data_IF_912001411715
#
_entry.id   IF_912001411715
#
_cell.length_a   1.000
_cell.length_b   1.000
_cell.length_c   1.000
_cell.angle_alpha   90.00
_cell.angle_beta   90.00
_cell.angle_gamma   90.00
#
_symmetry.space_group_name_H-M   'P 1'
#
loop_
_entity.id
_entity.type
_entity.pdbx_description
1 polymer ?
#
# COMPACT_ATOMS: atom_id res chain seq x y z
N UNK A 1 11.03 21.99 -26.79
CA UNK A 1 11.95 20.85 -26.12
C UNK A 1 10.93 19.86 -25.44
N UNK A 2 11.07 18.59 -26.23
CA UNK A 2 9.88 17.46 -25.95
C UNK A 2 10.81 17.39 -24.72
N UNK A 3 10.16 16.99 -23.68
CA UNK A 3 10.40 16.25 -21.99
C UNK A 3 9.63 14.77 -22.10
N UNK A 4 10.97 14.12 -22.22
CA UNK A 4 10.21 12.97 -21.84
C UNK A 4 9.84 12.37 -20.14
N UNK A 5 8.96 11.43 -19.57
CA UNK A 5 8.79 11.29 -18.58
C UNK A 5 8.60 9.79 -18.52
N UNK A 6 8.88 9.41 -17.51
CA UNK A 6 8.84 7.31 -17.08
C UNK A 6 7.92 7.68 -15.89
N UNK A 7 7.16 6.97 -16.20
CA UNK A 7 5.54 6.65 -15.02
C UNK A 7 5.96 5.04 -14.53
N UNK A 8 6.16 4.66 -13.61
CA UNK A 8 5.89 3.38 -13.62
C UNK A 8 4.80 3.12 -12.51
N UNK A 9 3.78 1.75 -12.36
CA UNK A 9 3.01 1.61 -12.03
C UNK A 9 1.65 2.85 -12.22
N UNK A 10 1.73 3.11 -13.77
CA UNK A 10 0.31 3.88 -14.16
C UNK A 10 -1.26 3.10 -14.59
N UNK A 11 -1.16 1.77 -13.94
CA UNK A 11 -2.07 1.43 -14.13
C UNK A 11 -3.73 1.35 -14.03
N UNK A 12 -3.55 2.21 -12.07
CA UNK A 12 -4.55 2.41 -11.38
C UNK A 12 -3.77 3.68 -10.70
N UNK A 13 -5.04 4.41 -9.80
CA UNK A 13 -4.68 5.26 -8.71
C UNK A 13 -3.63 6.18 -9.31
N UNK A 14 -2.78 6.77 -8.52
CA UNK A 14 -2.05 7.99 -8.51
C UNK A 14 -1.00 7.95 -9.35
N UNK A 15 -0.39 6.77 -9.70
CA UNK A 15 0.36 6.72 -10.90
C UNK A 15 -0.21 6.90 -12.77
N UNK A 16 -1.97 6.33 -12.72
CA UNK A 16 -2.38 6.50 -13.75
C UNK A 16 -2.68 8.20 -13.52
N UNK A 17 -3.22 8.85 -12.93
CA UNK A 17 -3.64 9.90 -12.38
C UNK A 17 -2.48 10.92 -13.11
N UNK A 18 -1.04 10.86 -12.54
CA UNK A 18 0.25 11.23 -12.45
C UNK A 18 0.75 11.37 -13.81
N UNK A 19 0.07 10.48 -14.67
CA UNK A 19 0.52 9.91 -16.39
C UNK A 19 -0.20 10.24 -17.04
N UNK A 20 -1.55 10.19 -16.88
CA UNK A 20 -2.43 11.06 -17.50
C UNK A 20 -2.78 12.84 -17.96
N UNK A 21 -2.02 13.42 -16.63
CA UNK A 21 -1.74 14.55 -16.38
C UNK A 21 -0.65 15.51 -16.80
N UNK A 22 0.42 14.16 -16.73
CA UNK A 22 1.80 14.65 -17.73
C UNK A 22 1.84 15.04 -19.11
N UNK A 23 0.50 13.75 -19.40
CA UNK A 23 0.31 13.17 -20.93
C UNK A 23 -0.21 14.95 -21.04
N UNK A 24 -1.47 15.06 -20.75
CA UNK A 24 -2.00 16.53 -20.81
C UNK A 24 -1.26 18.13 -20.59
N UNK A 25 -0.39 18.27 -20.02
CA UNK A 25 0.60 19.01 -20.06
C UNK A 25 1.74 18.92 -20.99
N UNK A 26 1.55 18.03 -21.76
CA UNK A 26 2.36 18.18 -23.48
C UNK A 26 3.77 17.31 -23.42
N UNK A 27 3.77 16.30 -21.88
CA UNK A 27 4.87 15.18 -21.86
C UNK A 27 4.48 14.73 -23.15
N UNK A 28 6.08 13.94 -23.50
CA UNK A 28 6.07 12.24 -23.66
C UNK A 28 6.18 11.22 -23.04
N UNK A 29 5.01 10.60 -22.42
CA UNK A 29 4.99 9.84 -21.12
C UNK A 29 5.08 8.52 -21.69
N UNK A 30 6.06 7.77 -21.62
CA UNK A 30 6.48 6.24 -21.05
C UNK A 30 5.78 5.67 -20.18
N UNK A 31 5.05 4.78 -20.10
CA UNK A 31 4.63 4.46 -19.13
C UNK A 31 5.36 2.91 -19.05
N UNK A 32 5.71 2.42 -17.53
CA UNK A 32 6.10 0.75 -17.62
C UNK A 32 5.40 0.98 -16.57
N UNK A 33 4.49 -0.41 -16.95
CA UNK A 33 3.73 -1.13 -15.65
C UNK A 33 3.53 -2.39 -16.51
N UNK A 34 3.61 -3.62 -15.38
CA UNK A 34 3.04 -4.92 -15.50
C UNK A 34 2.06 -5.22 -16.41
N UNK A 35 1.96 -5.71 -16.97
CA UNK A 35 0.51 -6.70 -17.65
C UNK A 35 0.34 -7.51 -16.48
N UNK A 36 -0.61 -7.15 -15.76
CA UNK A 36 -1.12 -7.96 -14.62
C UNK A 36 -2.48 -8.26 -14.99
N UNK A 37 -3.27 -8.58 -15.22
CA UNK A 37 -5.09 -9.45 -15.43
C UNK A 37 -5.11 -9.23 -13.60
N UNK A 38 -5.43 -7.86 -13.05
CA UNK A 38 -5.48 -7.34 -11.39
C UNK A 38 -6.47 -8.61 -10.84
N UNK A 39 -7.27 -9.30 -11.66
CA UNK A 39 -7.91 -10.56 -10.92
C UNK A 39 -7.36 -11.34 -10.24
N UNK A 40 -5.99 -11.32 -10.64
CA UNK A 40 -4.68 -12.52 -10.58
C UNK A 40 -3.92 -11.96 -9.22
N UNK A 41 -3.87 -10.69 -8.79
CA UNK A 41 -3.14 -10.01 -7.65
C UNK A 41 -3.76 -10.12 -6.51
N UNK A 42 -3.80 -11.26 -6.55
CA UNK A 42 -4.38 -11.90 -4.91
C UNK A 42 -3.09 -12.41 -3.92
N UNK A 43 -1.88 -12.13 -4.48
CA UNK A 43 -0.54 -12.85 -3.65
C UNK A 43 0.37 -11.91 -3.88
N UNK A 44 0.41 -10.18 -4.28
CA UNK A 44 1.56 -9.80 -4.73
C UNK A 44 2.50 -9.54 -3.28
N UNK A 45 2.19 -9.51 -2.14
CA UNK A 45 2.50 -8.90 -0.88
C UNK A 45 3.67 -10.34 -0.61
N UNK A 46 3.29 -11.76 -1.04
CA UNK A 46 4.43 -12.61 -0.79
C UNK A 46 5.30 -12.77 -1.45
N UNK A 47 6.62 -12.99 -0.88
CA UNK A 47 7.63 -13.25 -1.98
C UNK A 47 7.30 -14.89 -2.52
N UNK A 48 8.16 -15.30 -3.52
CA UNK A 48 8.15 -16.43 -4.33
C UNK A 48 9.49 -16.63 -4.95
N UNK A 49 10.08 -17.98 -4.56
CA UNK A 49 10.99 -18.38 -4.75
C UNK A 49 11.90 -19.00 -6.24
N UNK A 50 10.12 -18.98 -7.03
CA UNK A 50 10.49 -19.85 -8.20
C UNK A 50 11.38 -19.14 -9.35
N UNK A 51 12.28 -17.91 -9.11
CA UNK A 51 12.54 -17.50 -10.61
C UNK A 51 14.19 -17.40 -10.66
N UNK A 52 14.74 -17.95 -9.65
CA UNK A 52 16.04 -18.25 -9.69
C UNK A 52 16.91 -19.19 -9.90
N UNK A 53 17.50 -19.38 -10.96
CA UNK A 53 18.82 -20.65 -11.80
C UNK A 53 19.67 -20.42 -10.59
N UNK A 54 19.72 -21.77 -10.00
CA UNK A 54 20.40 -21.97 -8.91
C UNK A 54 21.94 -22.18 -8.46
N UNK A 55 22.81 -21.42 -9.60
CA UNK A 55 23.89 -21.68 -10.24
C UNK A 55 25.10 -20.97 -8.85
N UNK A 56 24.16 -20.21 -8.24
CA UNK A 56 25.07 -18.71 -7.41
C UNK A 56 23.58 -18.28 -6.42
N UNK A 57 22.73 -19.13 -5.80
CA UNK A 57 21.79 -19.07 -5.24
C UNK A 57 21.09 -18.42 -3.96
N UNK A 58 22.49 -18.90 -2.84
CA UNK A 58 21.81 -18.44 -1.78
C UNK A 58 21.38 -16.89 -1.47
N UNK A 59 23.04 -16.31 -2.08
CA UNK A 59 22.94 -14.66 -1.49
C UNK A 59 22.39 -13.54 -2.82
N UNK A 60 21.92 -14.43 -3.85
CA UNK A 60 20.87 -14.03 -5.15
C UNK A 60 19.53 -13.83 -4.46
N UNK A 61 19.11 -14.97 -3.81
CA UNK A 61 17.33 -15.40 -3.48
C UNK A 61 17.38 -14.16 -1.94
N UNK A 62 18.24 -14.14 -0.93
CA UNK A 62 18.33 -13.59 0.35
C UNK A 62 18.55 -12.10 -0.49
N UNK A 63 18.77 -11.70 -1.21
CA UNK A 63 19.22 -10.29 -1.77
C UNK A 63 17.86 -10.13 -2.37
N UNK A 64 17.44 -10.78 -3.16
CA UNK A 64 15.81 -11.16 -4.17
C UNK A 64 14.63 -10.81 -3.09
N UNK A 65 14.89 -11.30 -2.10
CA UNK A 65 13.61 -11.68 -0.78
C UNK A 65 13.78 -9.93 -0.06
N UNK A 66 15.11 -9.77 0.42
CA UNK A 66 15.29 -8.34 1.07
C UNK A 66 14.95 -7.06 0.10
N UNK A 67 15.05 -7.03 -1.24
CA UNK A 67 14.78 -5.97 -2.30
C UNK A 67 13.10 -6.01 -2.61
N UNK A 68 12.53 -7.40 -2.36
CA UNK A 68 11.05 -7.42 -2.27
C UNK A 68 10.01 -6.75 -1.39
N UNK A 69 10.85 -7.05 -0.38
CA UNK A 69 10.23 -6.33 1.10
C UNK A 69 10.54 -4.68 1.37
N UNK A 70 11.77 -4.41 0.93
CA UNK A 70 12.21 -2.98 0.79
C UNK A 70 11.50 -2.56 -0.32
N UNK A 71 11.61 -2.68 -1.27
CA UNK A 71 10.56 -2.08 -2.47
C UNK A 71 9.21 -1.65 -1.96
N UNK A 72 8.39 -2.66 -1.60
CA UNK A 72 7.27 -2.75 -1.01
C UNK A 72 7.01 -1.87 0.39
N UNK A 73 7.92 -1.87 0.86
CA UNK A 73 7.96 -1.10 2.09
C UNK A 73 8.47 0.73 1.81
N UNK A 74 8.98 0.87 0.96
CA UNK A 74 9.46 2.20 -0.06
C UNK A 74 7.61 2.55 -0.67
N UNK A 75 6.98 2.16 -1.36
CA UNK A 75 6.17 2.69 -1.88
C UNK A 75 5.00 2.47 -1.03
N UNK A 76 4.60 1.89 -0.18
CA UNK A 76 3.53 2.34 1.30
C UNK A 76 4.15 4.07 1.50
N UNK A 77 5.65 4.01 2.18
CA UNK A 77 5.93 5.26 2.67
C UNK A 77 5.69 6.10 1.50
N UNK A 78 5.65 6.23 0.41
CA UNK A 78 5.56 7.04 -0.89
C UNK A 78 4.13 7.14 -0.73
N UNK A 79 3.29 6.59 -0.99
CA UNK A 79 1.92 6.48 -1.07
C UNK A 79 1.53 7.50 0.13
N UNK A 80 1.50 7.14 1.56
CA UNK A 80 1.61 7.86 2.50
C UNK A 80 1.71 9.30 2.39
N UNK A 81 3.40 9.63 1.85
CA UNK A 81 3.70 10.86 1.69
C UNK A 81 2.67 12.06 0.72
N UNK A 82 2.24 10.86 -0.50
CA UNK A 82 0.98 11.68 -1.11
C UNK A 82 0.15 11.76 -0.96
N UNK A 83 -0.92 10.61 -0.40
CA UNK A 83 -1.99 10.59 0.68
C UNK A 83 -2.01 11.90 1.42
N UNK A 84 -1.13 12.08 2.55
CA UNK A 84 -0.96 12.96 3.31
C UNK A 84 -1.35 14.63 2.82
N UNK A 85 -0.13 14.89 1.40
CA UNK A 85 -0.67 15.71 0.69
C UNK A 85 -2.01 16.08 0.32
N UNK A 86 -2.49 14.98 -0.57
CA UNK A 86 -3.88 15.28 -0.69
C UNK A 86 -4.74 15.14 0.36
N UNK A 87 -4.63 14.45 1.16
CA UNK A 87 -5.72 15.08 2.44
C UNK A 87 -5.49 16.55 2.77
N UNK A 88 -4.33 16.80 3.03
CA UNK A 88 -4.06 18.65 3.33
C UNK A 88 -4.59 19.39 2.29
N UNK A 89 -4.74 18.91 0.69
CA UNK A 89 -5.74 19.89 -0.17
C UNK A 89 -6.87 19.69 0.19
N UNK A 90 -7.41 18.23 0.22
CA UNK A 90 -8.64 18.63 0.19
C UNK A 90 -9.10 18.66 1.27
N UNK A 91 -8.79 18.70 2.37
CA UNK A 91 -9.31 19.30 3.82
C UNK A 91 -9.57 21.16 3.82
N UNK A 92 -8.38 21.64 3.03
CA UNK A 92 -8.46 22.86 2.66
C UNK A 92 -9.69 23.54 1.77
N UNK A 93 -10.15 22.58 0.56
CA UNK A 93 -10.96 22.96 -0.33
C UNK A 93 -12.45 22.36 0.16
N UNK A 94 -12.82 21.56 1.21
CA UNK A 94 -13.62 21.38 2.28
C UNK A 94 -13.89 22.77 3.41
N UNK A 95 -12.86 22.81 3.74
CA UNK A 95 -13.18 24.18 4.82
C UNK A 95 -13.72 25.47 4.01
N UNK A 96 -12.83 25.69 2.78
CA UNK A 96 -13.92 26.77 1.91
C UNK A 96 -14.92 26.59 1.21
N UNK A 97 -15.54 25.41 1.37
CA UNK A 97 -16.82 25.08 1.14
C UNK A 97 -17.67 24.66 1.90
N UNK A 98 -17.74 25.04 2.80
CA UNK A 98 -18.30 24.64 4.60
C UNK A 98 -19.76 25.09 3.87
N UNK A 99 -20.20 25.78 3.27
CA UNK A 99 -21.56 25.94 3.16
C UNK A 99 -22.48 24.94 2.07
N UNK A 100 -21.73 23.87 1.26
CA UNK A 100 -22.38 23.36 0.60
C UNK A 100 -21.92 22.11 0.70
N UNK A 101 -21.74 21.71 1.75
CA UNK A 101 -21.31 19.97 2.58
C UNK A 101 -21.54 20.11 3.96
N UNK A 102 -22.60 19.10 4.52
CA UNK A 102 -22.54 18.81 5.82
C UNK A 102 -21.83 18.72 6.49
N UNK A 103 -21.41 18.67 7.63
CA UNK A 103 -20.51 18.80 8.91
C UNK A 103 -20.23 17.16 9.10
N UNK A 104 -21.27 16.76 8.74
CA UNK A 104 -21.05 15.01 8.52
C UNK A 104 -20.36 14.50 7.44
N UNK A 105 -20.44 15.09 6.58
CA UNK A 105 -20.11 14.38 5.22
C UNK A 105 -18.74 15.13 5.10
N UNK A 106 -18.54 16.02 6.18
CA UNK A 106 -16.98 16.71 6.36
C UNK A 106 -16.18 15.74 7.03
N UNK A 107 -16.94 15.40 7.90
CA UNK A 107 -16.46 14.49 8.66
C UNK A 107 -16.56 12.82 8.14
N UNK A 108 -17.34 12.87 7.41
CA UNK A 108 -17.10 11.49 7.24
C UNK A 108 -15.42 11.56 5.83
N UNK A 109 -15.30 12.24 5.08
CA UNK A 109 -14.50 12.44 4.49
C UNK A 109 -13.27 12.58 5.10
N UNK A 110 -13.08 13.63 6.34
CA UNK A 110 -11.75 12.99 7.40
C UNK A 110 -11.39 11.78 7.80
N UNK A 111 -12.58 11.21 8.24
CA UNK A 111 -12.22 9.97 9.40
C UNK A 111 -12.17 8.77 8.04
N UNK A 112 -12.48 8.99 6.41
CA UNK A 112 -11.92 8.38 5.57
C UNK A 112 -10.61 8.16 5.66
N UNK A 113 -10.03 9.43 5.34
CA UNK A 113 -8.64 9.74 4.83
C UNK A 113 -7.84 9.04 6.40
N UNK A 114 -8.12 9.68 7.32
CA UNK A 114 -7.64 9.05 8.92
C UNK A 114 -7.28 7.42 8.62
N UNK A 115 -8.61 6.60 8.42
CA UNK A 115 -8.29 5.02 8.39
C UNK A 115 -7.10 4.86 7.16
N UNK A 116 -7.64 5.90 5.54
CA UNK A 116 -6.26 5.68 5.09
C UNK A 116 -4.79 5.64 5.45
N UNK A 117 -4.75 7.10 6.09
CA UNK A 117 -2.87 6.90 6.29
C UNK A 117 -2.61 5.71 7.52
N UNK A 118 -3.74 5.63 8.21
CA UNK A 118 -3.55 4.75 9.35
C UNK A 118 -2.77 3.21 8.74
N UNK A 119 -4.24 2.96 7.81
CA UNK A 119 -3.56 1.23 6.90
C UNK A 119 -2.51 1.62 6.10
N UNK A 120 -1.86 2.62 5.47
CA UNK A 120 -0.76 2.71 4.91
C UNK A 120 0.47 2.68 5.86
N UNK A 121 0.35 3.32 7.08
CA UNK A 121 1.58 3.32 8.29
C UNK A 121 1.62 2.04 8.91
N UNK A 122 0.56 1.21 8.68
CA UNK A 122 0.50 -0.27 9.45
C UNK A 122 1.15 -1.30 8.07
N UNK A 123 0.83 -1.14 6.87
CA UNK A 123 1.20 -1.53 5.52
C UNK A 123 2.28 -1.57 5.45
N UNK A 124 3.09 -0.32 5.36
CA UNK A 124 4.76 -0.14 5.70
C UNK A 124 5.65 -0.72 6.67
N UNK A 125 5.24 -1.12 7.73
CA UNK A 125 6.07 -1.67 9.06
C UNK A 125 5.52 -3.44 9.02
N UNK A 126 4.33 -3.83 8.45
CA UNK A 126 3.66 -5.42 8.08
C UNK A 126 4.87 -5.88 7.13
N UNK A 127 6.17 -5.13 5.96
CA UNK A 127 6.98 -5.63 5.30
C UNK A 127 8.19 -6.01 5.79
N UNK A 128 8.23 -4.99 7.06
CA UNK A 128 9.87 -5.16 7.94
C UNK A 128 9.28 -6.44 8.47
N UNK A 129 8.09 -6.32 9.33
CA UNK A 129 7.92 -7.75 10.03
C UNK A 129 7.80 -8.75 9.50
N UNK A 130 7.57 -9.20 8.23
CA UNK A 130 7.04 -9.73 7.30
C UNK A 130 8.78 -10.79 6.51
N UNK A 131 9.92 -9.47 6.65
CA UNK A 131 10.82 -10.03 5.95
C UNK A 131 12.16 -10.72 7.26
N UNK A 132 11.67 -10.15 8.52
CA UNK A 132 12.23 -10.91 9.62
C UNK A 132 11.89 -12.49 10.15
N UNK A 133 10.24 -12.80 9.40
CA UNK A 133 9.65 -13.43 9.87
C UNK A 133 9.96 -14.98 9.18
N UNK A 134 10.01 -15.82 10.21
CA UNK A 134 10.55 -17.39 9.48
C UNK A 134 8.78 -17.88 8.89
N UNK A 135 8.92 -18.47 8.10
CA UNK A 135 7.59 -19.58 7.38
C UNK A 135 7.28 -20.28 8.34
N UNK A 136 6.00 -20.26 8.57
CA UNK A 136 5.13 -21.19 9.49
C UNK A 136 3.24 -20.46 9.41
N UNK A 137 2.80 -21.35 9.36
CA UNK A 137 1.04 -21.84 9.44
C UNK A 137 0.43 -20.22 9.72
N UNK A 138 0.96 -19.30 10.47
CA UNK A 138 0.53 -18.20 11.64
C UNK A 138 0.93 -17.05 10.27
N UNK A 139 2.30 -17.34 10.18
CA UNK A 139 2.80 -16.56 8.78
C UNK A 139 2.42 -16.20 7.85
N UNK A 140 1.61 -17.52 7.25
CA UNK A 140 0.36 -17.14 5.92
C UNK A 140 -0.53 -16.80 6.81
N UNK A 141 -1.28 -16.92 7.43
CA UNK A 141 -2.34 -15.93 8.07
C UNK A 141 -2.16 -14.78 7.89
N UNK A 142 -1.20 -14.33 8.69
CA UNK A 142 -0.54 -13.24 8.54
C UNK A 142 -0.44 -12.34 7.46
N UNK A 143 0.01 -13.20 6.46
CA UNK A 143 0.10 -12.28 5.19
C UNK A 143 -0.68 -12.42 4.24
N UNK A 144 -2.16 -13.62 4.47
CA UNK A 144 -3.43 -13.10 3.75
C UNK A 144 -3.76 -12.00 4.56
N UNK A 145 -3.99 -11.87 5.63
CA UNK A 145 -4.61 -10.68 6.45
C UNK A 145 -3.98 -9.29 6.04
N UNK A 146 -2.81 -9.82 5.47
CA UNK A 146 -1.96 -8.20 4.95
C UNK A 146 -2.61 -7.84 3.69
N UNK A 147 -2.53 -9.36 2.77
CA UNK A 147 -2.75 -9.04 1.53
C UNK A 147 -4.26 -8.50 1.56
N UNK A 148 -5.64 -8.91 2.41
CA UNK A 148 -6.65 -8.04 2.44
C UNK A 148 -6.72 -6.63 2.77
N UNK A 149 -5.76 -6.29 3.82
CA UNK A 149 -5.59 -5.06 4.20
C UNK A 149 -4.96 -4.07 3.03
N UNK A 150 -3.77 -5.05 2.23
CA UNK A 150 -3.70 -3.94 0.93
C UNK A 150 -4.51 -3.78 0.03
N UNK A 151 -5.10 -4.51 -0.20
CA UNK A 151 -6.27 -4.57 -1.05
C UNK A 151 -7.84 -3.47 -0.97
N UNK A 152 -8.26 -3.56 0.81
CA UNK A 152 -8.87 -2.98 1.10
C UNK A 152 -8.62 -1.51 1.05
N UNK A 153 -7.28 -1.56 1.41
CA UNK A 153 -6.38 -0.22 1.63
C UNK A 153 -6.52 0.79 -0.19
N UNK A 154 -5.90 0.21 -0.58
CA UNK A 154 -6.02 0.55 -2.58
C UNK A 154 -7.33 0.80 -3.25
N UNK A 155 -8.41 0.19 -2.81
CA UNK A 155 -9.91 0.36 -2.82
C UNK A 155 -10.25 1.85 -2.74
N UNK A 156 -9.77 1.86 -0.95
CA UNK A 156 -9.99 3.03 -0.49
C UNK A 156 -9.51 4.67 -1.02
N UNK A 157 -8.25 4.29 -1.62
CA UNK A 157 -7.31 5.31 -2.29
C UNK A 157 -8.13 5.73 -3.47
N UNK A 158 -8.70 4.73 -3.94
CA UNK A 158 -9.39 5.27 -5.69
C UNK A 158 -10.40 6.18 -5.41
N UNK A 159 -11.29 5.53 -4.22
CA UNK A 159 -12.50 6.74 -4.32
C UNK A 159 -12.30 8.00 -3.56
N UNK A 160 -11.36 8.72 -2.63
CA UNK A 160 -10.91 9.55 -2.51
C UNK A 160 -9.55 10.07 -3.15
N UNK A 161 -8.77 9.83 -4.23
CA UNK A 161 -8.53 10.42 -5.19
C UNK A 161 -9.46 10.90 -6.20
N UNK A 162 -10.69 10.79 -6.17
CA UNK A 162 -11.93 11.45 -7.16
C UNK A 162 -11.77 12.82 -6.67
N UNK A 163 -12.51 13.85 -7.57
CA UNK A 163 -12.92 14.98 -6.85
C UNK A 163 -14.13 15.09 -5.82
N UNK A 164 -13.70 15.06 -4.60
CA UNK A 164 -14.94 14.27 -3.66
C UNK A 164 -15.21 15.96 -3.08
N UNK A 165 -14.81 17.03 -3.56
CA UNK A 165 -14.68 18.62 -3.25
C UNK A 165 -16.91 18.79 -3.72
N UNK A 166 -16.74 18.03 -4.60
CA UNK A 166 -17.89 18.29 -5.45
C UNK A 166 -19.25 17.90 -4.68
N UNK A 167 -20.17 18.42 -4.32
CA UNK A 167 -21.67 17.76 -3.77
C UNK A 167 -22.52 16.83 -4.57
N UNK A 168 -22.00 16.11 -6.08
CA UNK A 168 -23.22 15.74 -6.58
C UNK A 168 -21.89 14.38 -6.72
N UNK A 169 -20.82 14.63 -6.86
CA UNK A 169 -20.11 13.60 -6.90
C UNK A 169 -19.73 12.56 -5.84
N UNK A 170 -19.66 13.95 -4.56
CA UNK A 170 -19.91 13.11 -2.98
C UNK A 170 -21.07 12.41 -3.12
N UNK A 171 -21.98 12.52 -3.08
CA UNK A 171 -23.48 11.67 -3.14
C UNK A 171 -23.45 10.82 -3.86
N UNK A 172 -22.95 10.27 -4.90
CA UNK A 172 -23.06 8.85 -5.27
C UNK A 172 -21.73 8.30 -4.74
N UNK A 173 -21.45 8.73 -4.21
CA UNK A 173 -20.19 8.27 -3.91
C UNK A 173 -19.60 7.53 -2.74
N UNK A 174 -20.40 8.37 -1.57
CA UNK A 174 -20.61 8.65 -0.36
C UNK A 174 -20.48 7.42 0.18
N UNK A 175 -21.97 6.18 0.29
CA UNK A 175 -22.02 5.18 0.57
C UNK A 175 -20.85 4.24 0.27
N UNK A 176 -20.37 4.28 -1.09
CA UNK A 176 -19.01 3.27 -1.57
C UNK A 176 -17.84 3.45 -0.38
N UNK A 177 -17.80 4.79 -0.37
CA UNK A 177 -16.73 5.57 0.48
C UNK A 177 -16.87 4.95 2.30
N UNK A 178 -17.96 5.37 2.24
CA UNK A 178 -18.54 4.82 3.95
C UNK A 178 -17.96 3.06 4.62
N UNK A 179 -18.51 2.01 3.02
CA UNK A 179 -18.73 1.14 3.11
C UNK A 179 -16.70 0.61 3.08
N UNK A 180 -16.35 1.35 2.32
CA UNK A 180 -14.56 0.80 2.14
C UNK A 180 -14.01 1.70 3.24
N UNK A 181 -14.23 2.54 3.71
CA UNK A 181 -13.10 3.05 5.14
C UNK A 181 -13.82 2.19 6.28
N UNK A 182 -14.96 1.31 6.91
CA UNK A 182 -15.08 0.45 7.68
C UNK A 182 -14.56 -1.08 7.56
N UNK A 183 -14.52 -0.89 5.77
CA UNK A 183 -14.08 -2.68 5.72
C UNK A 183 -12.10 -2.29 6.07
N UNK A 184 -11.47 -1.29 5.21
CA UNK A 184 -10.25 -0.98 6.11
C UNK A 184 -9.92 -1.20 7.68
N UNK A 185 -11.18 -0.32 8.09
CA UNK A 185 -10.56 -0.52 9.78
C UNK A 185 -11.01 -1.96 10.48
N UNK A 186 -11.95 -2.45 9.68
CA UNK A 186 -11.87 -3.82 10.03
C UNK A 186 -10.52 -4.78 10.17
N UNK A 187 -10.01 -4.54 8.78
CA UNK A 187 -9.05 -5.69 8.46
C UNK A 187 -7.43 -5.08 8.97
N UNK A 188 -7.68 -3.74 9.15
CA UNK A 188 -6.42 -3.20 10.03
C UNK A 188 -6.24 -3.86 11.26
N UNK A 189 -7.86 -3.98 12.27
CA UNK A 189 -7.75 -4.52 13.65
C UNK A 189 -7.84 -6.30 13.25
N UNK A 190 -8.24 -6.61 12.38
CA UNK A 190 -8.07 -8.45 12.24
C UNK A 190 -6.29 -8.66 12.35
N UNK A 191 -6.06 -7.64 11.41
CA UNK A 191 -4.51 -8.03 10.83
C UNK A 191 -3.80 -8.04 12.76
N UNK A 192 -4.10 -6.41 13.32
CA UNK A 192 -2.54 -6.14 14.46
C UNK A 192 -3.67 -6.96 15.83
N UNK A 193 -4.60 -7.72 15.50
CA UNK A 193 -5.14 -8.24 16.64
C UNK A 193 -4.68 -10.10 16.75
N UNK A 194 -3.96 -11.04 15.30
CA UNK A 194 -3.50 -11.84 14.57
C UNK A 194 -2.40 -11.83 15.21
N UNK A 195 -1.73 -10.76 15.23
CA UNK A 195 -0.07 -9.97 15.23
C UNK A 195 0.10 -10.11 16.96
N UNK A 196 -0.76 -9.67 17.49
CA UNK A 196 -0.73 -9.11 19.31
C UNK A 196 -0.93 -10.70 19.55
N UNK A 197 -1.83 -11.67 18.92
CA UNK A 197 -1.89 -12.81 19.72
C UNK A 197 -0.61 -13.83 19.41
N UNK A 198 -0.90 -13.74 18.06
CA UNK A 198 0.88 -14.34 17.96
C UNK A 198 2.28 -14.04 18.93
N UNK A 199 2.36 -12.52 18.89
CA UNK A 199 3.08 -12.31 20.34
C UNK A 199 3.08 -12.62 21.97
N UNK A 200 1.57 -12.85 21.82
CA UNK A 200 0.95 -13.51 23.22
C UNK A 200 1.28 -15.13 23.62
N UNK A 201 1.28 -15.26 22.83
CA UNK A 201 1.16 -17.07 22.60
C UNK A 201 2.39 -17.94 21.85
N UNK A 202 4.14 -16.90 21.41
CA UNK A 202 5.14 -17.13 21.08
C UNK A 202 5.10 -17.80 19.60
N UNK A 203 4.54 -17.46 18.72
CA UNK A 203 3.56 -17.99 17.50
C UNK A 203 4.68 -17.44 16.23
N UNK A 204 5.78 -16.15 16.76
CA UNK A 204 6.85 -15.72 16.19
C UNK A 204 7.79 -16.54 15.85
N UNK A 205 8.44 -16.82 14.84
CA UNK A 205 9.66 -17.54 15.13
C UNK A 205 11.04 -16.11 13.43
N UNK A 206 11.94 -15.75 14.37
CA UNK A 206 12.39 -15.17 13.48
C UNK A 206 13.78 -15.50 12.76
N UNK A 207 14.10 -15.19 10.93
CA UNK A 207 15.40 -15.53 11.15
C UNK A 207 16.36 -14.96 11.59
N UNK A 208 17.60 -15.94 12.16
CA UNK A 208 19.23 -15.52 12.77
C UNK A 208 20.11 -14.71 11.62
N UNK A 209 20.12 -13.71 11.18
CA UNK A 209 20.76 -13.37 9.90
C UNK A 209 21.89 -12.05 10.37
N UNK A 210 22.34 -12.01 11.73
CA UNK A 210 23.87 -12.10 11.80
C UNK A 210 24.65 -12.92 12.03
N UNK A 211 24.72 -14.56 11.93
CA UNK A 211 25.80 -15.20 11.78
C UNK A 211 27.14 -14.18 10.92
N UNK A 212 28.04 -13.80 12.16
CA UNK A 212 29.28 -13.77 11.90
C UNK A 212 29.92 -14.43 10.72
N UNK A 213 29.48 -14.08 9.06
CA UNK A 213 30.81 -14.30 8.63
C UNK A 213 32.07 -13.90 8.61
N UNK A 214 32.61 -13.14 9.52
CA UNK A 214 34.25 -12.51 9.98
C UNK A 214 34.79 -13.97 10.47
N UNK A 215 34.66 -14.92 10.84
CA UNK A 215 35.20 -15.66 11.41
C UNK A 215 35.61 -16.70 10.73
N UNK A 216 36.02 -16.93 9.53
CA UNK A 216 36.28 -17.58 8.25
C UNK A 216 37.29 -16.97 7.27
N UNK A 217 38.31 -16.33 7.88
CA UNK A 217 39.76 -15.80 7.33
C UNK A 217 40.50 -15.40 8.74
N UNK A 218 41.18 -17.02 8.85
CA UNK A 218 42.66 -16.80 9.94
C UNK A 218 43.47 -17.88 9.00
#
# INVERSE_FOLDING_TARGET
MSRNVLVTGAARGIGQAIALRLAKDGFNVAVNDIENDWSKHKECNRFVENNINITDAANTLGLSRYIHHLDRYRNHENSLKLETKLFKKTHRKLLKNKDKLSKNDIQTIEKAFEILLKCRQILTYTYPFAYYLTKNNQSDVFEQNQADLEQACEHLSEFLEKDITSETIFNDIKRKIVEQYQYCDARQSVLLKHVKEGYTNDYWQYQDEIKTNINNKI
#
